data_IF_249513999700
#
_entry.id   IF_249513999700
#
_cell.length_a   1.000
_cell.length_b   1.000
_cell.length_c   1.000
_cell.angle_alpha   90.00
_cell.angle_beta   90.00
_cell.angle_gamma   90.00
#
_symmetry.space_group_name_H-M   'P 1'
#
loop_
_entity.id
_entity.type
_entity.pdbx_description
1 polymer ?
#
# COMPACT_ATOMS: atom_id res chain seq x y z
N UNK A 1 -27.06 -56.85 65.28
CA UNK A 1 -25.99 -55.78 66.14
C UNK A 1 -25.89 -54.66 65.28
N UNK A 2 -26.61 -53.75 66.04
CA UNK A 2 -27.02 -52.39 65.29
C UNK A 2 -25.85 -51.15 65.17
N UNK A 3 -25.03 -50.81 64.12
CA UNK A 3 -23.90 -49.67 64.24
C UNK A 3 -24.90 -48.22 65.18
N UNK A 4 -24.02 -47.45 65.84
CA UNK A 4 -24.15 -46.87 66.72
C UNK A 4 -24.61 -45.73 66.26
N UNK A 5 -25.44 -44.44 66.36
CA UNK A 5 -26.11 -43.39 65.84
C UNK A 5 -24.65 -42.62 65.14
N UNK A 6 -23.84 -42.60 65.93
CA UNK A 6 -22.31 -41.51 65.72
C UNK A 6 -21.96 -42.11 64.45
N UNK A 7 -21.97 -43.11 63.94
CA UNK A 7 -21.43 -43.43 62.62
C UNK A 7 -22.32 -42.48 61.02
N UNK A 8 -23.57 -42.22 61.76
CA UNK A 8 -24.42 -42.17 60.31
C UNK A 8 -24.37 -40.47 60.41
N UNK A 9 -24.06 -39.53 61.53
CA UNK A 9 -23.67 -38.09 61.54
C UNK A 9 -22.38 -37.88 60.95
N UNK A 10 -21.14 -39.02 60.90
CA UNK A 10 -20.28 -38.53 59.94
C UNK A 10 -20.37 -38.38 58.89
N UNK A 11 -21.09 -39.69 58.37
CA UNK A 11 -21.02 -39.86 56.81
C UNK A 11 -22.07 -39.10 56.34
N UNK A 12 -22.96 -38.29 56.90
CA UNK A 12 -23.90 -36.95 56.28
C UNK A 12 -23.31 -35.67 56.34
N UNK A 13 -22.05 -35.34 57.28
CA UNK A 13 -21.27 -34.53 56.95
C UNK A 13 -20.43 -34.17 56.03
N UNK A 14 -20.18 -35.29 55.50
CA UNK A 14 -19.19 -35.54 54.18
C UNK A 14 -19.59 -35.32 52.71
N UNK A 15 -20.75 -35.66 52.64
CA UNK A 15 -21.44 -35.65 51.68
C UNK A 15 -21.98 -34.07 51.17
N UNK A 16 -21.95 -33.38 52.49
CA UNK A 16 -22.57 -32.11 52.56
C UNK A 16 -21.36 -30.79 51.90
N UNK A 17 -20.15 -31.40 52.46
CA UNK A 17 -18.85 -30.49 51.97
C UNK A 17 -18.92 -31.14 50.54
N UNK A 18 -18.85 -31.83 49.92
CA UNK A 18 -18.33 -32.37 48.46
C UNK A 18 -19.39 -31.63 47.92
N UNK A 19 -20.81 -31.77 47.86
CA UNK A 19 -21.79 -31.12 47.20
C UNK A 19 -21.80 -29.50 47.28
N UNK A 20 -20.84 -28.71 48.28
CA UNK A 20 -20.62 -27.69 48.21
C UNK A 20 -19.20 -27.08 47.19
N UNK A 21 -17.78 -27.63 47.44
CA UNK A 21 -17.42 -27.55 46.76
C UNK A 21 -17.56 -27.71 44.69
N UNK A 22 -17.95 -28.80 44.43
CA UNK A 22 -18.45 -29.01 43.19
C UNK A 22 -19.50 -27.83 42.51
N UNK A 23 -20.23 -27.16 43.22
CA UNK A 23 -21.48 -25.51 42.91
C UNK A 23 -20.27 -24.78 42.53
N UNK A 24 -19.31 -24.43 43.06
CA UNK A 24 -18.18 -23.39 43.26
C UNK A 24 -17.12 -23.40 42.17
N UNK A 25 -16.87 -24.33 41.80
CA UNK A 25 -15.83 -24.72 40.71
C UNK A 25 -17.18 -24.71 39.07
N UNK A 26 -17.96 -24.95 38.87
CA UNK A 26 -19.07 -24.56 37.60
C UNK A 26 -19.12 -23.21 37.46
N UNK A 27 -19.53 -22.36 38.38
CA UNK A 27 -19.75 -21.21 38.53
C UNK A 27 -18.38 -20.14 37.91
N UNK A 28 -17.05 -20.32 38.11
CA UNK A 28 -15.82 -19.76 37.47
C UNK A 28 -16.23 -20.54 36.28
N UNK A 29 -16.09 -21.85 35.58
CA UNK A 29 -16.10 -21.89 34.58
C UNK A 29 -16.76 -21.47 33.45
N UNK A 30 -18.32 -21.23 33.97
CA UNK A 30 -19.38 -20.62 32.89
C UNK A 30 -18.69 -19.13 32.93
N UNK A 31 -18.47 -18.72 33.92
CA UNK A 31 -17.85 -17.06 33.62
C UNK A 31 -16.84 -17.00 32.48
N UNK A 32 -15.95 -17.73 32.89
CA UNK A 32 -14.33 -18.01 32.34
C UNK A 32 -14.83 -18.24 30.73
N UNK A 33 -15.80 -19.10 30.02
CA UNK A 33 -16.39 -19.59 28.59
C UNK A 33 -16.74 -18.29 28.31
N UNK A 34 -18.02 -17.59 29.37
CA UNK A 34 -18.07 -15.85 28.36
C UNK A 34 -17.58 -15.47 27.76
N UNK A 35 -16.28 -14.93 28.96
CA UNK A 35 -15.25 -13.91 28.77
C UNK A 35 -14.78 -14.21 27.37
N UNK A 36 -13.85 -15.59 27.24
CA UNK A 36 -13.37 -16.54 26.30
C UNK A 36 -14.11 -16.34 24.73
N UNK A 37 -15.39 -16.33 24.62
CA UNK A 37 -16.50 -16.28 23.82
C UNK A 37 -16.44 -14.91 23.07
N UNK A 38 -16.78 -13.86 24.18
CA UNK A 38 -16.53 -12.27 24.20
C UNK A 38 -15.49 -11.83 23.33
N UNK A 39 -14.15 -12.03 24.15
CA UNK A 39 -12.91 -11.77 23.34
C UNK A 39 -12.75 -12.22 22.09
N UNK A 40 -13.10 -13.79 21.86
CA UNK A 40 -12.58 -13.92 20.44
C UNK A 40 -14.04 -13.46 19.37
N UNK A 41 -15.18 -13.09 20.10
CA UNK A 41 -16.21 -12.38 18.77
C UNK A 41 -15.82 -11.13 18.43
N UNK A 42 -14.94 -9.83 19.60
CA UNK A 42 -14.37 -8.82 19.83
C UNK A 42 -13.18 -8.83 18.85
N UNK A 43 -12.67 -10.12 18.54
CA UNK A 43 -11.56 -10.11 18.02
C UNK A 43 -11.79 -10.53 16.41
N UNK A 44 -12.96 -11.59 16.34
CA UNK A 44 -13.23 -11.89 15.05
C UNK A 44 -13.94 -10.33 14.38
N UNK A 45 -14.73 -9.25 14.74
CA UNK A 45 -15.24 -8.13 14.63
C UNK A 45 -13.97 -7.09 14.02
N UNK A 46 -12.82 -7.11 14.50
CA UNK A 46 -11.93 -6.64 14.65
C UNK A 46 -10.60 -6.84 12.94
N UNK A 47 -10.90 -7.92 12.81
CA UNK A 47 -10.76 -8.50 11.42
C UNK A 47 -11.44 -7.97 10.18
N UNK A 48 -12.46 -7.58 10.32
CA UNK A 48 -13.19 -7.18 9.39
C UNK A 48 -12.94 -5.79 8.94
N UNK A 49 -11.78 -5.25 9.80
CA UNK A 49 -11.75 -3.81 9.70
C UNK A 49 -10.60 -3.48 8.64
N UNK A 50 -10.18 -4.28 7.69
CA UNK A 50 -9.46 -3.90 6.98
C UNK A 50 -9.49 -4.52 5.55
N UNK A 51 -10.49 -3.82 4.75
CA UNK A 51 -10.75 -4.03 3.39
C UNK A 51 -10.10 -2.92 2.81
N UNK A 52 -8.63 -2.96 2.51
CA UNK A 52 -8.26 -1.87 1.90
C UNK A 52 -8.59 -2.30 0.29
N UNK A 53 -9.65 -1.64 -0.21
CA UNK A 53 -9.89 -1.91 -1.24
C UNK A 53 -9.34 -1.58 -2.40
N UNK A 54 -7.99 -2.09 -2.51
CA UNK A 54 -7.24 -1.29 -4.23
C UNK A 54 -8.21 -1.71 -5.03
N UNK A 55 -9.38 -1.01 -5.95
CA UNK A 55 -9.68 -1.23 -6.93
C UNK A 55 -8.47 -1.14 -8.08
N UNK A 56 -7.88 -2.35 -8.39
CA UNK A 56 -7.16 -2.29 -9.25
C UNK A 56 -7.84 -2.54 -10.50
N UNK A 57 -8.47 -1.19 -11.03
CA UNK A 57 -9.60 -1.03 -12.67
C UNK A 57 -7.99 -2.01 -13.38
N UNK A 58 -8.36 -3.06 -13.90
CA UNK A 58 -7.56 -3.33 -14.30
C UNK A 58 -8.48 -3.67 -15.76
N UNK A 59 -8.45 -2.68 -16.62
CA UNK A 59 -9.41 -3.21 -17.70
C UNK A 59 -8.08 -3.00 -18.89
N UNK A 60 -7.93 -4.23 -19.47
CA UNK A 60 -7.16 -4.25 -19.97
C UNK A 60 -8.00 -3.23 -21.67
N UNK A 61 -6.76 -2.53 -22.44
CA UNK A 61 -7.38 -1.35 -23.23
C UNK A 61 -8.07 -2.66 -24.56
N UNK A 62 -9.40 -1.88 -24.61
CA UNK A 62 -10.03 -2.47 -25.67
C UNK A 62 -10.04 -1.37 -26.94
N UNK A 63 -8.91 -2.43 -27.80
CA UNK A 63 -7.88 -1.67 -29.17
C UNK A 63 -9.24 -1.42 -29.96
N UNK A 64 -9.85 -1.71 -30.18
CA UNK A 64 -11.62 -1.81 -31.20
C UNK A 64 -11.96 -0.18 -30.68
N UNK A 65 -12.43 0.13 -29.58
CA UNK A 65 -12.73 1.50 -29.01
C UNK A 65 -11.74 2.42 -29.04
N UNK A 66 -10.35 2.09 -28.13
CA UNK A 66 -9.75 3.14 -27.34
C UNK A 66 -8.79 2.85 -28.65
N UNK A 67 -7.79 3.84 -29.20
CA UNK A 67 -7.43 3.68 -30.42
C UNK A 67 -6.19 4.96 -30.48
N UNK A 68 -6.46 6.22 -29.47
CA UNK A 68 -5.58 7.50 -29.30
C UNK A 68 -5.32 7.71 -27.92
N UNK A 69 -3.78 8.17 -27.61
CA UNK A 69 -3.84 8.58 -26.11
C UNK A 69 -3.14 10.52 -26.62
N UNK A 70 -3.54 11.29 -25.80
CA UNK A 70 -2.96 12.35 -25.72
C UNK A 70 -1.73 12.31 -24.24
N UNK A 71 -0.50 12.39 -23.99
CA UNK A 71 0.11 12.60 -23.07
C UNK A 71 0.77 14.18 -23.37
N UNK A 72 0.09 14.79 -22.63
CA UNK A 72 0.91 16.28 -21.90
C UNK A 72 2.19 16.17 -21.00
N UNK A 73 2.61 17.55 -21.83
CA UNK A 73 4.06 17.72 -20.93
C UNK A 73 3.92 17.84 -19.34
N UNK A 74 4.60 17.46 -18.43
CA UNK A 74 4.11 17.36 -16.88
C UNK A 74 5.43 18.74 -16.75
N UNK A 75 5.13 19.41 -16.27
CA UNK A 75 5.61 20.62 -15.68
C UNK A 75 6.49 20.62 -13.79
N UNK A 76 7.46 20.93 -13.68
CA UNK A 76 8.26 20.59 -12.57
C UNK A 76 7.18 21.38 -11.75
N UNK A 77 7.29 21.33 -10.42
CA UNK A 77 6.56 22.17 -9.40
C UNK A 77 7.32 22.00 -8.38
N UNK A 78 8.29 21.31 -8.25
CA UNK A 78 9.23 21.14 -7.00
C UNK A 78 9.95 22.48 -6.30
N UNK A 79 10.26 22.58 -5.16
CA UNK A 79 11.23 23.83 -4.67
C UNK A 79 12.64 23.83 -5.10
N UNK A 80 13.11 22.50 -5.42
CA UNK A 80 14.20 22.07 -6.14
C UNK A 80 13.98 21.76 -7.80
N UNK A 81 14.90 22.20 -8.49
CA UNK A 81 14.48 21.85 -9.99
C UNK A 81 16.07 21.01 -10.66
N UNK A 82 15.99 20.18 -11.12
CA UNK A 82 17.30 20.13 -11.94
C UNK A 82 16.58 19.47 -13.14
N UNK A 83 16.97 20.94 -14.26
CA UNK A 83 16.91 20.91 -15.38
C UNK A 83 16.29 19.94 -16.57
N UNK A 84 17.37 19.40 -16.81
CA UNK A 84 17.02 18.18 -17.27
C UNK A 84 16.01 16.78 -16.91
N UNK A 85 15.48 16.87 -16.05
CA UNK A 85 14.58 16.33 -15.05
C UNK A 85 13.43 15.97 -16.27
N UNK A 86 12.58 17.17 -16.58
CA UNK A 86 11.60 17.18 -17.27
C UNK A 86 11.53 16.98 -18.23
N UNK A 87 12.25 17.14 -19.72
CA UNK A 87 12.42 16.48 -20.65
C UNK A 87 12.79 15.03 -20.66
N UNK A 88 13.83 14.79 -19.61
CA UNK A 88 14.03 13.29 -19.65
C UNK A 88 12.32 12.57 -18.81
N UNK A 89 12.09 12.69 -17.97
CA UNK A 89 10.73 12.26 -17.73
C UNK A 89 9.60 12.05 -19.05
N UNK A 90 9.57 13.46 -19.50
CA UNK A 90 8.27 13.84 -20.68
C UNK A 90 8.56 12.83 -21.93
N UNK A 91 10.42 12.81 -22.18
CA UNK A 91 10.37 11.78 -23.29
C UNK A 91 10.25 10.24 -23.01
N UNK A 92 10.41 9.92 -22.12
CA UNK A 92 10.61 8.62 -21.29
C UNK A 92 8.98 7.90 -20.99
N UNK A 93 8.13 9.11 -20.44
CA UNK A 93 6.95 8.37 -20.37
C UNK A 93 6.48 8.26 -21.70
N UNK A 94 6.57 9.45 -22.99
CA UNK A 94 5.77 8.83 -23.98
C UNK A 94 6.27 7.61 -25.00
N UNK A 95 7.65 7.07 -24.88
CA UNK A 95 8.22 6.37 -25.35
C UNK A 95 8.06 4.92 -24.80
N UNK A 96 7.52 5.11 -24.02
CA UNK A 96 6.72 3.86 -23.08
C UNK A 96 5.15 3.58 -23.75
N UNK A 97 4.64 4.46 -23.97
CA UNK A 97 3.60 3.85 -24.68
C UNK A 97 3.37 3.72 -26.73
N UNK A 98 4.66 4.55 -26.33
CA UNK A 98 4.80 4.53 -27.99
C UNK A 98 5.15 2.70 -28.37
N UNK A 99 6.01 2.33 -27.58
CA UNK A 99 6.85 1.26 -27.60
C UNK A 99 6.20 -0.08 -27.22
N UNK A 100 5.44 0.23 -25.89
CA UNK A 100 4.45 -0.85 -25.72
C UNK A 100 3.10 -1.01 -25.71
N UNK A 101 2.49 0.00 -26.87
CA UNK A 101 0.95 -0.22 -27.46
C UNK A 101 1.16 0.35 -28.46
N UNK A 102 -0.71 -0.20 -29.03
CA UNK A 102 -0.68 0.56 -30.06
C UNK A 102 -1.23 1.81 -30.77
N UNK A 103 -1.56 2.32 -29.48
CA UNK A 103 -1.92 3.50 -29.40
C UNK A 103 -1.52 4.72 -30.39
N UNK A 104 -2.09 5.23 -30.72
CA UNK A 104 -1.70 6.58 -31.80
C UNK A 104 -1.60 7.79 -30.68
N UNK A 105 -0.63 8.29 -30.66
CA UNK A 105 0.13 9.67 -29.52
C UNK A 105 -0.53 10.46 -30.45
N UNK A 106 -1.29 11.55 -29.67
CA UNK A 106 -1.90 13.12 -30.83
C UNK A 106 -2.02 14.13 -29.28
N UNK A 107 -2.36 14.86 -30.12
CA UNK A 107 -1.98 16.45 -29.03
C UNK A 107 -3.02 16.68 -28.61
N UNK A 108 -4.38 16.41 -29.24
CA UNK A 108 -5.46 16.61 -28.54
C UNK A 108 -6.42 15.71 -28.79
N UNK A 109 -7.35 15.74 -28.40
CA UNK A 109 -8.92 14.72 -28.19
C UNK A 109 -8.31 13.17 -28.47
N UNK A 110 -7.73 13.01 -27.56
CA UNK A 110 -7.11 11.35 -27.42
C UNK A 110 -8.05 10.91 -26.60
N UNK A 111 -8.33 9.53 -27.16
CA UNK A 111 -9.74 8.56 -26.57
C UNK A 111 -9.51 8.22 -24.68
N UNK A 112 -7.37 8.44 -24.61
CA UNK A 112 -7.23 8.72 -23.61
C UNK A 112 -6.54 9.84 -23.44
N UNK A 113 -6.41 10.09 -22.10
CA UNK A 113 -5.72 11.14 -21.53
C UNK A 113 -4.22 11.35 -20.46
N UNK A 114 -3.44 11.74 -20.52
CA UNK A 114 -2.58 11.57 -19.44
C UNK A 114 -1.76 12.74 -19.40
N UNK A 115 -2.30 13.37 -17.91
CA UNK A 115 -1.58 14.89 -17.45
C UNK A 115 -1.19 14.63 -16.38
N UNK A 116 -0.39 15.68 -15.76
CA UNK A 116 -0.18 15.76 -14.79
C UNK A 116 1.32 16.78 -14.32
N UNK A 117 1.68 16.58 -13.09
CA UNK A 117 2.76 17.36 -12.72
C UNK A 117 3.73 16.80 -11.47
N UNK A 118 5.64 17.02 -11.95
CA UNK A 118 6.24 16.72 -11.03
C UNK A 118 6.12 17.86 -9.70
N UNK A 119 5.51 17.16 -8.61
CA UNK A 119 5.36 17.80 -7.38
C UNK A 119 6.49 17.94 -6.56
N UNK A 120 7.67 17.02 -6.18
CA UNK A 120 8.82 16.92 -5.54
C UNK A 120 9.87 16.57 -6.17
N UNK A 121 10.89 16.89 -5.70
CA UNK A 121 12.28 16.70 -6.22
C UNK A 121 13.18 17.08 -4.92
N UNK A 122 13.43 15.93 -3.98
CA UNK A 122 13.90 15.95 -2.37
C UNK A 122 14.54 15.03 -2.40
N UNK A 123 15.35 15.76 -1.07
CA UNK A 123 16.80 14.68 -0.69
C UNK A 123 16.46 14.57 0.77
N UNK A 124 16.97 13.38 0.89
CA UNK A 124 16.77 13.16 2.82
C UNK A 124 18.05 12.22 3.09
N UNK A 125 18.72 12.80 4.52
CA UNK A 125 19.48 12.03 5.23
C UNK A 125 18.53 10.49 5.81
N UNK A 126 19.30 9.01 5.35
CA UNK A 126 18.20 8.10 6.22
C UNK A 126 20.05 8.37 7.35
N UNK A 127 18.83 7.75 8.55
CA UNK A 127 20.20 7.69 10.04
C UNK A 127 20.93 6.41 9.54
N UNK A 128 22.07 6.73 10.59
CA UNK A 128 22.90 5.63 10.65
C UNK A 128 22.43 4.35 11.08
N UNK A 129 22.91 3.08 10.81
CA UNK A 129 22.33 2.21 11.43
C UNK A 129 23.48 2.28 12.58
N UNK A 130 22.97 1.57 13.79
CA UNK A 130 23.92 1.39 15.06
C UNK A 130 25.01 0.86 14.86
N UNK A 131 25.51 0.03 13.91
CA UNK A 131 26.84 -0.52 13.52
C UNK A 131 28.04 -0.25 12.72
N UNK A 132 27.57 1.30 12.49
CA UNK A 132 28.57 2.06 11.88
C UNK A 132 28.57 2.12 10.19
N UNK A 133 27.57 1.54 9.80
CA UNK A 133 27.51 1.45 8.29
C UNK A 133 26.92 2.90 7.47
N UNK A 134 28.00 3.39 6.11
CA UNK A 134 27.99 4.00 5.86
C UNK A 134 26.42 5.03 6.02
N UNK A 135 26.55 6.36 6.03
CA UNK A 135 25.58 7.10 6.08
C UNK A 135 24.91 7.81 4.90
N UNK A 136 23.85 7.18 4.30
CA UNK A 136 22.71 7.03 2.66
C UNK A 136 22.25 8.17 3.04
N UNK A 137 22.52 8.66 1.98
CA UNK A 137 21.26 9.80 1.52
C UNK A 137 20.04 9.17 0.20
N UNK A 138 18.87 9.85 0.62
CA UNK A 138 17.63 9.07 -0.27
C UNK A 138 17.31 10.14 -1.24
N UNK A 139 17.20 10.55 -2.48
CA UNK A 139 16.76 11.01 -3.77
C UNK A 139 15.25 10.49 -3.81
N UNK A 140 14.48 11.21 -4.30
CA UNK A 140 13.29 11.10 -4.20
C UNK A 140 12.37 11.87 -5.16
N UNK A 141 11.74 11.48 -5.88
CA UNK A 141 10.67 12.17 -7.51
C UNK A 141 9.53 11.54 -7.00
N UNK A 142 8.55 12.82 -6.76
CA UNK A 142 6.62 12.34 -6.73
C UNK A 142 5.91 13.24 -7.56
N UNK A 143 5.36 12.29 -8.47
CA UNK A 143 4.46 12.94 -9.70
C UNK A 143 3.23 12.83 -9.42
N UNK A 144 2.35 13.80 -9.44
CA UNK A 144 1.00 13.71 -9.38
C UNK A 144 0.45 13.35 -10.85
N UNK A 145 -0.10 12.28 -11.20
CA UNK A 145 -1.07 11.97 -12.67
C UNK A 145 -2.20 12.29 -12.52
N UNK A 146 -3.07 12.63 -13.49
CA UNK A 146 -4.46 12.65 -13.88
C UNK A 146 -4.64 12.03 -15.10
N UNK A 147 -5.07 10.71 -14.93
CA UNK A 147 -5.99 9.75 -15.80
C UNK A 147 -6.95 9.71 -16.44
N UNK A 148 -7.52 10.15 -17.71
CA UNK A 148 -8.86 10.92 -18.15
C UNK A 148 -9.03 9.70 -19.20
N UNK A 149 -10.39 8.29 -19.28
CA UNK A 149 -10.63 7.55 -20.06
C UNK A 149 -11.64 8.32 -20.88
N UNK A 150 -11.90 8.96 -21.78
CA UNK A 150 -13.17 9.64 -22.72
C UNK A 150 -14.05 8.32 -23.12
N UNK A 151 -13.60 6.99 -23.53
CA UNK A 151 -14.02 6.16 -23.64
C UNK A 151 -15.18 5.57 -22.26
N UNK A 152 -14.14 5.16 -21.35
CA UNK A 152 -14.56 4.83 -20.49
C UNK A 152 -14.66 6.00 -19.09
N UNK A 153 -14.91 6.47 -18.63
CA UNK A 153 -15.25 7.76 -17.30
C UNK A 153 -14.83 6.41 -15.99
N UNK A 154 -15.30 5.74 -16.17
CA UNK A 154 -15.32 4.56 -14.76
C UNK A 154 -14.06 4.85 -14.18
N UNK A 155 -12.77 4.57 -15.26
CA UNK A 155 -10.86 4.12 -15.12
C UNK A 155 -10.84 5.46 -14.63
N UNK A 156 -11.54 6.10 -14.64
CA UNK A 156 -10.71 8.00 -14.50
C UNK A 156 -10.20 7.89 -13.16
N UNK A 157 -8.71 8.33 -12.93
CA UNK A 157 -8.18 8.64 -11.91
C UNK A 157 -7.24 9.98 -11.41
N UNK A 158 -6.89 9.96 -10.27
CA UNK A 158 -5.49 11.08 -9.72
C UNK A 158 -4.84 10.09 -8.91
N UNK A 159 -3.74 10.50 -9.02
CA UNK A 159 -2.71 9.18 -8.05
C UNK A 159 -1.42 9.95 -8.27
N UNK A 160 -0.79 9.88 -6.91
CA UNK A 160 0.69 10.12 -6.91
C UNK A 160 1.45 8.87 -6.66
N UNK A 161 2.36 9.26 -8.04
CA UNK A 161 3.56 7.76 -7.85
C UNK A 161 4.63 8.52 -7.33
N UNK A 162 5.59 7.72 -6.73
CA UNK A 162 6.93 8.18 -6.34
C UNK A 162 8.14 6.82 -6.59
N UNK A 163 9.58 7.44 -6.76
CA UNK A 163 10.26 6.73 -6.97
C UNK A 163 11.67 7.31 -5.97
N UNK A 164 12.20 6.51 -5.59
CA UNK A 164 13.44 7.35 -4.39
C UNK A 164 14.86 5.88 -4.80
N UNK A 165 15.84 6.55 -4.96
CA UNK A 165 17.19 6.18 -4.88
C UNK A 165 18.24 6.28 -4.02
N UNK A 166 18.94 5.75 -3.29
CA UNK A 166 19.87 5.77 -2.51
C UNK A 166 21.27 5.80 -2.60
N UNK A 167 21.58 7.09 -2.49
CA UNK A 167 23.42 7.07 -2.58
C UNK A 167 24.45 7.23 -1.68
N UNK A 168 25.45 6.85 -1.58
CA UNK A 168 26.56 6.78 0.30
C UNK A 168 26.42 8.36 -0.09
N UNK A 169 26.82 8.99 1.34
CA UNK A 169 26.88 10.29 1.83
C UNK A 169 28.05 10.97 1.19
N UNK A 170 29.12 10.45 1.31
CA UNK A 170 30.46 11.03 1.22
C UNK A 170 30.51 11.26 -0.70
N UNK A 171 29.53 10.76 -1.31
CA UNK A 171 29.40 11.27 -3.00
C UNK A 171 28.64 12.50 -3.01
N UNK A 172 29.11 13.58 -3.78
CA UNK A 172 28.02 14.70 -4.07
C UNK A 172 27.06 14.41 -4.83
N UNK A 173 25.90 14.67 -4.29
CA UNK A 173 24.72 14.34 -5.48
C UNK A 173 24.90 14.91 -7.26
N UNK A 174 25.78 15.80 -7.68
CA UNK A 174 26.25 16.14 -8.81
C UNK A 174 26.53 15.41 -9.68
N UNK A 175 27.05 14.19 -9.15
CA UNK A 175 28.30 13.28 -9.36
C UNK A 175 27.21 11.67 -9.94
N UNK A 176 26.32 11.53 -8.99
CA UNK A 176 25.44 10.68 -9.75
C UNK A 176 23.90 10.98 -9.62
N UNK A 177 23.62 11.67 -9.90
CA UNK A 177 22.34 13.01 -9.60
C UNK A 177 21.80 12.43 -11.50
N UNK A 178 22.17 12.29 -12.58
CA UNK A 178 22.07 11.64 -13.86
C UNK A 178 21.76 10.42 -13.66
N UNK A 179 22.43 9.25 -13.68
CA UNK A 179 22.38 8.18 -13.76
C UNK A 179 20.97 7.63 -12.43
N UNK A 180 20.79 8.13 -11.43
CA UNK A 180 19.70 7.98 -9.85
C UNK A 180 18.65 8.76 -10.74
N UNK A 181 18.37 9.64 -11.37
CA UNK A 181 17.02 10.35 -12.15
C UNK A 181 16.64 9.57 -13.35
N UNK A 182 18.13 9.06 -14.12
CA UNK A 182 17.39 7.92 -15.12
C UNK A 182 16.50 6.76 -14.55
N UNK A 183 17.19 5.75 -13.48
CA UNK A 183 16.38 5.17 -12.70
C UNK A 183 15.27 5.47 -12.33
N UNK A 184 15.10 6.46 -11.40
CA UNK A 184 13.79 6.83 -11.53
C UNK A 184 12.68 7.40 -12.13
N UNK A 185 13.05 7.85 -13.30
CA UNK A 185 12.35 8.51 -14.42
C UNK A 185 11.98 6.89 -15.43
N UNK A 186 12.65 5.97 -14.81
CA UNK A 186 12.19 4.28 -15.44
C UNK A 186 11.13 3.54 -14.42
N UNK A 187 11.46 3.78 -13.22
CA UNK A 187 10.54 3.31 -12.60
C UNK A 187 9.13 3.89 -12.51
N UNK A 188 9.17 5.32 -12.44
CA UNK A 188 7.95 5.86 -12.43
C UNK A 188 6.91 5.91 -13.25
N UNK A 189 7.66 5.93 -14.74
CA UNK A 189 7.03 5.61 -16.10
C UNK A 189 6.50 4.02 -16.11
N UNK A 190 7.26 3.23 -15.86
CA UNK A 190 6.83 1.88 -15.41
C UNK A 190 5.34 1.81 -14.52
N UNK A 191 5.63 2.53 -13.18
CA UNK A 191 4.57 2.94 -12.71
C UNK A 191 2.86 3.08 -13.37
N UNK A 192 3.47 4.25 -13.82
CA UNK A 192 2.44 5.18 -14.27
C UNK A 192 1.67 4.53 -15.49
N UNK A 193 2.41 3.83 -16.45
CA UNK A 193 2.10 2.68 -17.44
C UNK A 193 1.23 1.84 -17.08
N UNK A 194 1.67 1.19 -16.00
CA UNK A 194 1.17 0.00 -15.70
C UNK A 194 -0.37 0.07 -14.46
N UNK A 195 -0.35 1.10 -14.45
CA UNK A 195 -1.59 1.99 -13.53
C UNK A 195 -2.92 2.10 -14.48
N UNK A 196 -2.65 2.58 -15.89
CA UNK A 196 -3.03 3.36 -16.84
C UNK A 196 -3.45 1.65 -17.84
N UNK A 197 -2.40 1.47 -18.47
CA UNK A 197 -2.76 0.30 -19.65
C UNK A 197 -2.62 -0.90 -19.67
N UNK A 198 -1.17 -1.55 -18.59
CA UNK A 198 -1.04 -2.79 -18.18
C UNK A 198 -1.83 -3.50 -17.55
N UNK A 199 -2.82 -4.08 -17.83
CA UNK A 199 -3.44 -4.70 -17.40
C UNK A 199 -3.12 -6.09 -17.28
N UNK A 200 -2.54 -6.68 -16.37
CA UNK A 200 -2.14 -8.11 -16.24
C UNK A 200 -3.16 -8.95 -15.18
#
# INVERSE_FOLDING_TARGET
MGLTNKTKEQISGTWTWLRKGMRKTHAHTRQARTYIIMCVAVLSLAAMSCSVSYKFNGASIDYTKTKTIQIADFPIRSSYVWGPMGPMFNNALKDMYANHTRLIQVRRNGDLKIEGEITQYTQRNKSVSSEGHSAQTELSITVNVRFTNNVNHNDDFEQQFTASKTYETTQSLNSVQEELVTQMVKDLTEQIFNATVANW
#
